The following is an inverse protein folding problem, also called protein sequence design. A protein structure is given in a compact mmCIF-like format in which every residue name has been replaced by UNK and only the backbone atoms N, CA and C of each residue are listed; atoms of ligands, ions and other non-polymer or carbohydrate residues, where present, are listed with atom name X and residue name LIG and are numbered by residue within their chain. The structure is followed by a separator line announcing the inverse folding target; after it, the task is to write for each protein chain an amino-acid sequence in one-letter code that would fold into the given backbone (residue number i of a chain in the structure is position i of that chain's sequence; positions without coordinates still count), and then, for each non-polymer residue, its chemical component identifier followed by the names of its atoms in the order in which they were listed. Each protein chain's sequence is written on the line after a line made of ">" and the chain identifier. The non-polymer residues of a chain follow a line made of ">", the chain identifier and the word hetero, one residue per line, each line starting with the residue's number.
data_IF_075165445413
#
_entry.id   IF_075165445413
#
_cell.length_a   1.000
_cell.length_b   1.000
_cell.length_c   1.000
_cell.angle_alpha   90.00
_cell.angle_beta   90.00
_cell.angle_gamma   90.00
#
_symmetry.space_group_name_H-M   'P 1'
#
loop_
_entity.id
_entity.type
_entity.pdbx_description
1 polymer ?
#
# COMPACT_ATOMS: atom_id res chain seq x y z
N UNK A 1 -10.10 -12.72 -0.54
CA UNK A 1 -9.15 -12.61 -1.25
C UNK A 1 -8.84 -13.99 -1.11
N UNK A 2 -8.00 -14.67 -0.29
CA UNK A 2 -7.54 -15.76 -0.42
C UNK A 2 -8.17 -17.11 -0.79
N UNK A 3 -8.88 -17.06 -0.50
CA UNK A 3 -9.78 -18.65 -1.34
C UNK A 3 -9.53 -18.65 -2.37
N UNK A 4 -9.34 -17.92 -3.65
CA UNK A 4 -8.96 -17.75 -5.19
C UNK A 4 -7.76 -17.92 -5.17
N UNK A 5 -6.90 -16.71 -4.48
CA UNK A 5 -5.55 -17.36 -4.29
C UNK A 5 -4.96 -18.56 -4.30
N UNK A 6 -5.54 -19.41 -3.35
CA UNK A 6 -5.38 -20.57 -2.90
C UNK A 6 -6.16 -21.74 -4.03
N UNK A 7 -6.99 -21.40 -4.39
CA UNK A 7 -7.82 -22.01 -5.57
C UNK A 7 -6.59 -22.07 -7.03
N UNK A 8 -6.32 -20.84 -7.35
CA UNK A 8 -5.53 -20.62 -8.71
C UNK A 8 -4.20 -20.78 -8.68
N UNK A 9 -3.13 -20.74 -7.05
CA UNK A 9 -2.20 -21.83 -6.73
C UNK A 9 -2.16 -23.20 -6.68
N UNK A 10 -3.14 -23.50 -6.82
CA UNK A 10 -3.23 -24.75 -6.80
C UNK A 10 -3.39 -25.23 -8.12
N UNK A 11 -4.53 -24.66 -8.68
CA UNK A 11 -4.77 -24.79 -10.17
C UNK A 11 -3.23 -24.66 -11.17
N UNK A 12 -2.48 -23.17 -10.86
CA UNK A 12 -1.56 -22.98 -11.41
C UNK A 12 0.05 -23.99 -11.39
N UNK A 13 0.03 -24.43 -9.41
CA UNK A 13 1.43 -25.02 -9.73
C UNK A 13 1.46 -26.55 -10.15
N UNK A 14 1.55 -27.18 -10.74
CA UNK A 14 1.78 -28.66 -11.05
C UNK A 14 0.38 -29.36 -11.17
N UNK A 15 -0.73 -29.29 -10.43
CA UNK A 15 -2.16 -30.10 -10.19
C UNK A 15 -2.27 -29.84 -11.60
N UNK A 16 -2.51 -28.21 -12.36
CA UNK A 16 -3.44 -27.98 -13.60
C UNK A 16 -2.94 -28.56 -14.72
N UNK A 17 -1.98 -29.16 -14.67
CA UNK A 17 -1.32 -29.80 -16.01
C UNK A 17 -1.67 -31.18 -15.79
N UNK A 18 -1.92 -32.05 -14.55
CA UNK A 18 -2.26 -33.21 -14.30
C UNK A 18 -3.40 -33.35 -14.61
N UNK A 19 -4.17 -32.59 -14.26
CA UNK A 19 -5.63 -32.99 -14.69
C UNK A 19 -6.13 -32.98 -15.84
N UNK A 20 -5.68 -32.97 -17.07
CA UNK A 20 -6.00 -33.02 -18.38
C UNK A 20 -5.26 -34.21 -18.62
N UNK A 21 -4.20 -34.81 -18.04
CA UNK A 21 -2.99 -36.25 -18.31
C UNK A 21 -4.24 -37.09 -17.42
N UNK A 22 -4.83 -36.91 -16.29
CA UNK A 22 -6.08 -37.90 -15.70
C UNK A 22 -6.96 -38.30 -15.98
N UNK A 23 -7.57 -37.38 -16.88
CA UNK A 23 -9.20 -37.04 -17.62
C UNK A 23 -8.77 -37.61 -18.93
N UNK A 24 -7.47 -37.88 -19.90
CA UNK A 24 -6.83 -38.45 -20.85
C UNK A 24 -6.99 -39.86 -20.52
N UNK A 25 -5.98 -40.28 -19.29
CA UNK A 25 -5.63 -42.02 -19.00
C UNK A 25 -7.22 -42.28 -18.53
N UNK A 26 -7.68 -41.65 -17.83
CA UNK A 26 -9.01 -42.27 -17.52
C UNK A 26 -9.88 -42.79 -18.72
N UNK A 27 -10.10 -41.19 -19.48
CA UNK A 27 -11.00 -41.47 -20.91
C UNK A 27 -10.68 -42.41 -21.75
N UNK A 28 -9.15 -42.94 -22.18
CA UNK A 28 -8.23 -43.73 -23.02
C UNK A 28 -9.00 -45.29 -21.76
N UNK A 29 -8.96 -45.40 -20.79
CA UNK A 29 -8.69 -46.63 -20.39
C UNK A 29 -11.06 -46.93 -20.01
N UNK A 30 -12.02 -46.40 -19.99
CA UNK A 30 -13.00 -46.20 -20.28
C UNK A 30 -13.51 -47.32 -21.34
N UNK A 31 -13.00 -46.38 -22.48
CA UNK A 31 -12.87 -47.19 -23.80
C UNK A 31 -12.85 -48.59 -23.72
N UNK A 32 -11.55 -48.75 -23.12
CA UNK A 32 -10.96 -50.30 -23.18
C UNK A 32 -11.33 -51.48 -22.34
N UNK A 33 -12.33 -50.77 -21.70
CA UNK A 33 -12.91 -51.55 -20.23
C UNK A 33 -14.05 -52.41 -20.47
N UNK A 34 -14.90 -51.70 -21.17
CA UNK A 34 -16.68 -51.96 -20.71
C UNK A 34 -17.43 -51.08 -19.63
N UNK A 35 -18.09 -50.83 -19.46
CA UNK A 35 -18.93 -49.78 -19.13
C UNK A 35 -19.02 -49.76 -17.13
N UNK A 36 -19.19 -51.28 -16.74
CA UNK A 36 -19.14 -51.60 -15.24
C UNK A 36 -17.75 -50.87 -14.97
N UNK A 37 -16.59 -51.57 -15.43
CA UNK A 37 -15.22 -51.33 -14.23
C UNK A 37 -14.71 -49.90 -14.26
N UNK A 38 -15.12 -49.23 -15.25
CA UNK A 38 -14.70 -47.68 -15.80
C UNK A 38 -15.61 -46.89 -14.50
N UNK A 39 -16.94 -47.10 -14.25
CA UNK A 39 -17.49 -46.48 -13.50
C UNK A 39 -17.25 -46.74 -11.98
N UNK A 40 -16.79 -48.02 -11.22
CA UNK A 40 -16.15 -47.77 -9.88
C UNK A 40 -14.83 -47.44 -10.55
N UNK A 41 -13.95 -47.55 -10.98
CA UNK A 41 -12.02 -46.97 -11.30
C UNK A 41 -12.84 -45.06 -11.09
N UNK A 42 -13.58 -44.89 -12.16
CA UNK A 42 -14.28 -43.21 -12.13
C UNK A 42 -14.60 -42.85 -10.78
N UNK A 43 -15.49 -43.41 -9.86
CA UNK A 43 -15.96 -42.97 -8.79
C UNK A 43 -15.01 -43.22 -8.04
N UNK A 44 -14.02 -44.38 -7.61
CA UNK A 44 -12.57 -44.32 -6.73
C UNK A 44 -11.71 -43.05 -6.99
N UNK A 45 -11.43 -42.98 -8.08
CA UNK A 45 -10.45 -41.50 -8.64
C UNK A 45 -10.86 -40.16 -8.20
N UNK A 46 -12.69 -40.07 -8.32
CA UNK A 46 -13.36 -38.94 -8.05
C UNK A 46 -13.24 -38.85 -6.36
N UNK A 47 -13.46 -40.14 -5.90
CA UNK A 47 -13.15 -39.93 -4.23
C UNK A 47 -11.70 -39.63 -3.86
N UNK A 48 -11.08 -40.30 -4.42
CA UNK A 48 -9.74 -40.04 -4.16
C UNK A 48 -8.77 -38.58 -4.74
N UNK A 49 -9.52 -37.68 -5.51
CA UNK A 49 -9.59 -36.40 -6.33
C UNK A 49 -9.64 -35.62 -5.06
N UNK A 50 -11.14 -36.14 -4.46
CA UNK A 50 -11.81 -34.85 -3.68
C UNK A 50 -10.98 -34.75 -1.95
N UNK A 51 -10.72 -36.01 -1.78
CA UNK A 51 -9.67 -36.53 -0.66
C UNK A 51 -8.29 -35.38 -0.72
N UNK A 52 -7.81 -35.88 -1.82
CA UNK A 52 -6.43 -35.17 -1.92
C UNK A 52 -6.74 -33.50 -1.85
N UNK A 53 -7.34 -32.95 -3.18
CA UNK A 53 -7.16 -31.64 -3.35
C UNK A 53 -8.28 -30.63 -2.04
N UNK A 54 -8.75 -31.30 -1.21
CA UNK A 54 -9.89 -30.72 -0.32
C UNK A 54 -8.62 -30.29 0.60
N UNK A 55 -7.34 -31.03 1.13
CA UNK A 55 -6.11 -30.96 1.80
C UNK A 55 -5.27 -30.03 1.59
N UNK A 56 -5.32 -29.86 -0.11
CA UNK A 56 -4.08 -29.09 -0.90
C UNK A 56 -4.46 -28.19 -0.57
N UNK A 57 -5.75 -27.74 -1.17
CA UNK A 57 -6.25 -26.46 -1.24
C UNK A 57 -6.11 -25.50 -0.05
N UNK A 58 -6.41 -26.38 1.17
CA UNK A 58 -6.79 -26.02 2.66
C UNK A 58 -5.18 -25.54 2.96
N UNK A 59 -4.21 -26.10 2.98
CA UNK A 59 -2.85 -26.45 3.13
C UNK A 59 -2.62 -24.69 2.30
N UNK A 60 -2.62 -25.05 1.10
CA UNK A 60 -1.92 -23.82 0.36
C UNK A 60 -3.21 -22.68 0.77
N UNK A 61 -4.55 -22.92 1.30
CA UNK A 61 -5.25 -21.38 1.66
C UNK A 61 -4.66 -20.73 3.07
N UNK A 62 -4.46 -21.93 4.06
CA UNK A 62 -4.04 -21.33 4.84
C UNK A 62 -2.25 -21.05 4.99
N UNK A 63 -1.38 -20.98 4.00
CA UNK A 63 -0.19 -20.51 4.04
C UNK A 63 -0.47 -19.02 3.34
N UNK A 64 -1.42 -19.01 2.13
CA UNK A 64 -1.16 -17.74 1.90
C UNK A 64 -2.20 -16.47 2.53
N UNK A 65 -3.10 -17.26 3.37
CA UNK A 65 -3.31 -16.34 4.09
C UNK A 65 -2.77 -16.17 5.73
N UNK A 66 -1.74 -16.97 5.95
CA UNK A 66 -0.47 -16.88 6.68
C UNK A 66 0.62 -15.60 6.19
N UNK A 67 0.51 -15.90 4.65
CA UNK A 67 1.53 -14.54 4.32
C UNK A 67 0.75 -13.12 4.40
N UNK A 68 -0.37 -13.04 3.51
CA UNK A 68 -1.21 -11.75 3.29
C UNK A 68 -1.58 -10.98 4.96
N UNK A 69 -1.58 -12.05 6.19
CA UNK A 69 -1.83 -11.66 7.17
C UNK A 69 0.18 -10.84 7.63
N UNK A 70 0.81 -11.82 7.58
CA UNK A 70 2.23 -11.27 7.58
C UNK A 70 2.54 -9.51 7.10
N UNK A 71 1.71 -9.79 6.11
CA UNK A 71 2.62 -8.57 5.24
C UNK A 71 1.64 -7.59 5.49
N UNK A 72 0.26 -7.30 6.24
CA UNK A 72 -0.69 -6.86 6.73
C UNK A 72 -0.29 -5.55 7.67
N UNK A 73 0.53 -6.94 8.95
CA UNK A 73 0.89 -6.86 10.25
C UNK A 73 1.95 -5.80 10.16
N UNK A 74 2.74 -5.77 8.82
CA UNK A 74 3.94 -5.46 8.59
C UNK A 74 3.91 -3.70 8.13
N UNK A 75 2.93 -4.04 7.17
CA UNK A 75 2.44 -2.76 6.57
C UNK A 75 1.96 -1.30 7.96
N UNK A 76 0.99 -2.23 8.80
CA UNK A 76 0.49 -1.50 9.80
C UNK A 76 1.81 -0.81 10.62
N UNK A 77 2.27 -1.88 11.10
CA UNK A 77 3.28 -1.81 12.26
C UNK A 77 5.05 -0.22 11.06
N UNK A 78 4.96 -0.30 9.94
CA UNK A 78 6.01 1.00 9.25
C UNK A 78 4.95 1.57 8.93
N UNK A 79 3.60 1.46 9.28
CA UNK A 79 2.51 3.14 9.29
C UNK A 79 2.72 3.81 10.21
N UNK A 80 2.09 2.67 11.34
CA UNK A 80 3.41 3.36 12.45
C UNK A 80 4.21 3.79 12.66
N UNK A 81 5.07 3.71 12.49
CA UNK A 81 6.36 4.00 12.65
C UNK A 81 6.93 5.06 11.88
N UNK A 82 6.24 5.36 10.87
CA UNK A 82 6.59 6.45 9.93
C UNK A 82 5.83 7.84 10.96
N UNK A 83 4.23 7.26 11.13
CA UNK A 83 3.52 8.43 11.81
C UNK A 83 4.22 8.58 13.21
N UNK A 84 4.80 7.64 13.55
CA UNK A 84 5.47 8.52 14.61
C UNK A 84 6.81 9.14 14.79
N UNK A 85 7.58 8.74 13.73
CA UNK A 85 8.85 9.37 13.28
C UNK A 85 8.28 11.15 12.98
N UNK A 86 7.42 11.09 11.61
CA UNK A 86 7.12 12.38 11.39
C UNK A 86 6.30 13.23 12.62
N UNK A 87 5.45 12.76 13.35
CA UNK A 87 4.90 13.60 14.48
C UNK A 87 6.56 14.14 15.09
N UNK A 88 7.23 13.20 15.77
CA UNK A 88 8.43 13.81 15.97
C UNK A 88 9.56 14.71 15.10
N UNK A 89 9.18 14.82 13.84
CA UNK A 89 9.98 15.40 13.04
C UNK A 89 9.46 16.96 13.00
N UNK A 90 8.01 16.75 13.17
CA UNK A 90 7.33 18.14 12.73
C UNK A 90 7.22 18.78 14.42
N UNK A 91 7.31 18.24 15.58
CA UNK A 91 7.63 18.54 16.68
C UNK A 91 9.35 19.39 16.88
N UNK A 92 9.79 18.59 16.24
CA UNK A 92 11.77 18.78 16.32
C UNK A 92 11.26 20.78 15.56
N UNK A 93 10.88 20.01 14.33
CA UNK A 93 11.10 21.65 13.62
C UNK A 93 10.22 22.27 14.20
N UNK A 94 9.01 22.46 14.86
CA UNK A 94 8.10 23.51 15.28
C UNK A 94 9.19 24.21 16.57
N UNK A 95 10.04 23.59 16.77
CA UNK A 95 11.06 24.41 18.28
C UNK A 95 12.06 25.20 17.72
N UNK A 96 12.71 24.56 16.72
CA UNK A 96 13.64 25.26 15.16
C UNK A 96 13.06 26.59 14.87
N UNK A 97 12.22 26.03 14.47
CA UNK A 97 10.97 27.47 13.89
C UNK A 97 10.44 28.44 15.06
N UNK A 98 10.46 28.36 16.34
CA UNK A 98 9.74 29.19 17.29
C UNK A 98 10.84 29.98 17.61
N UNK A 99 12.52 28.92 17.59
CA UNK A 99 13.37 30.06 18.06
C UNK A 99 13.80 30.72 17.19
N UNK A 100 13.71 30.72 15.59
CA UNK A 100 14.28 31.27 14.68
C UNK A 100 13.58 32.57 14.68
N UNK A 101 11.85 32.20 14.83
CA UNK A 101 11.36 33.63 14.82
C UNK A 101 11.29 34.29 16.08
N UNK A 102 12.06 33.87 17.40
CA UNK A 102 12.45 35.09 18.28
C UNK A 102 13.64 35.53 18.00
N UNK A 103 14.58 34.94 17.25
CA UNK A 103 16.13 35.48 17.08
C UNK A 103 16.23 36.48 15.70
N UNK A 104 15.17 36.52 14.87
CA UNK A 104 14.83 37.04 13.77
C UNK A 104 13.89 37.59 13.72
N UNK A 105 13.29 38.62 14.15
CA UNK A 105 11.89 39.38 14.11
C UNK A 105 11.66 39.66 12.72
N UNK A 106 12.33 39.28 11.57
CA UNK A 106 12.16 40.15 10.18
C UNK A 106 11.94 38.46 9.65
N UNK A 107 11.70 37.33 10.30
CA UNK A 107 11.39 36.13 9.63
C UNK A 107 10.03 35.88 9.70
N UNK A 108 9.58 36.38 8.31
CA UNK A 108 8.21 36.13 7.89
C UNK A 108 7.94 35.24 6.32
N UNK A 109 8.34 33.70 7.08
CA UNK A 109 7.72 32.65 6.12
C UNK A 109 7.00 31.70 6.91
N UNK A 110 5.85 30.87 6.12
CA UNK A 110 5.26 29.79 6.72
C UNK A 110 5.96 29.08 7.29
N UNK A 111 5.16 28.26 8.74
CA UNK A 111 5.96 26.69 9.06
C UNK A 111 6.36 25.78 8.14
N UNK A 112 5.16 25.29 7.13
CA UNK A 112 5.32 24.97 6.09
C UNK A 112 6.32 25.00 5.12
N UNK A 113 6.62 26.26 4.82
CA UNK A 113 7.91 26.53 3.75
C UNK A 113 8.97 26.17 4.14
N UNK A 114 9.33 26.51 5.37
CA UNK A 114 10.30 26.09 6.47
C UNK A 114 10.48 24.86 7.03
N UNK A 115 9.98 24.03 7.15
CA UNK A 115 10.00 22.53 7.18
C UNK A 115 10.17 21.86 5.56
N UNK A 116 9.28 22.70 4.38
CA UNK A 116 10.01 22.01 2.86
C UNK A 116 11.01 22.17 2.44
N UNK A 117 11.72 23.62 3.08
CA UNK A 117 12.79 23.96 2.76
C UNK A 117 14.05 23.15 3.49
N UNK A 118 13.75 23.19 4.89
CA UNK A 118 15.05 21.98 5.48
C UNK A 118 14.85 20.78 4.93
N UNK A 119 13.48 19.94 4.31
CA UNK A 119 13.38 18.89 4.01
C UNK A 119 14.28 18.64 2.45
N UNK A 120 14.15 20.30 1.48
CA UNK A 120 14.86 19.92 0.07
C UNK A 120 16.15 20.14 0.44
N UNK A 121 16.84 21.11 1.50
CA UNK A 121 18.05 21.53 1.67
C UNK A 121 18.91 19.71 2.03
N UNK A 122 18.31 19.26 2.83
CA UNK A 122 18.61 17.26 3.36
C UNK A 122 18.20 16.64 2.31
N UNK A 123 17.45 16.77 1.39
CA UNK A 123 17.23 15.65 0.43
C UNK A 123 17.85 16.24 -0.56
N UNK A 124 18.89 17.51 -0.74
CA UNK A 124 20.02 17.73 -2.26
C UNK A 124 21.14 16.82 -1.66
N UNK A 125 21.10 15.69 -0.81
CA UNK A 125 22.24 14.29 -1.04
C UNK A 125 21.66 13.49 -2.00
N UNK A 126 22.59 13.09 -2.76
CA UNK A 126 22.38 12.74 -4.50
C UNK A 126 21.79 11.10 -3.82
N UNK A 127 21.91 10.94 -2.86
CA UNK A 127 21.44 9.47 -1.91
C UNK A 127 19.76 9.21 -1.73
N UNK A 128 19.21 9.90 -1.57
CA UNK A 128 17.99 10.51 -0.93
C UNK A 128 16.98 10.75 -1.95
N UNK A 129 15.66 9.83 -1.44
CA UNK A 129 14.56 10.42 -1.84
C UNK A 129 13.67 10.83 -0.95
N UNK A 130 13.17 12.14 -0.73
CA UNK A 130 11.98 12.25 0.49
C UNK A 130 10.95 12.53 -0.79
N UNK A 131 11.05 12.15 -2.22
CA UNK A 131 9.47 12.79 -2.98
C UNK A 131 8.70 12.40 -1.71
N UNK A 132 8.41 11.06 -1.19
CA UNK A 132 6.92 10.45 -1.04
C UNK A 132 6.57 11.55 0.31
N UNK A 133 7.68 12.30 1.37
CA UNK A 133 7.58 12.96 2.13
C UNK A 133 7.16 13.74 2.38
N UNK A 134 7.47 14.69 1.23
CA UNK A 134 7.17 15.75 0.52
C UNK A 134 5.72 16.05 0.02
N UNK A 135 5.56 14.88 -0.81
CA UNK A 135 4.16 14.49 -1.55
C UNK A 135 2.46 14.40 -0.19
N UNK A 136 3.46 13.95 0.56
CA UNK A 136 2.43 13.86 2.28
C UNK A 136 1.96 15.11 2.26
N UNK A 137 3.68 15.95 2.93
CA UNK A 137 3.01 17.28 3.56
C UNK A 137 2.40 18.20 2.61
N UNK A 138 2.63 18.22 1.27
CA UNK A 138 1.55 19.19 0.11
C UNK A 138 0.27 18.46 0.51
N UNK A 139 0.21 17.22 0.71
CA UNK A 139 -1.06 16.54 0.30
C UNK A 139 -2.02 17.08 2.29
N UNK A 140 -1.75 17.49 3.15
CA UNK A 140 -1.65 17.39 4.59
C UNK A 140 -1.59 19.25 4.13
N UNK A 141 -0.89 20.01 3.82
CA UNK A 141 -1.32 21.31 3.38
C UNK A 141 -2.89 22.02 2.67
N UNK A 142 -2.57 21.02 1.63
CA UNK A 142 -3.72 21.39 0.82
C UNK A 142 -5.46 21.27 1.72
N UNK A 143 -5.46 20.32 2.88
CA UNK A 143 -6.53 20.62 4.05
C UNK A 143 -5.85 21.94 5.15
N UNK A 144 -6.00 23.25 4.94
CA UNK A 144 -5.64 23.87 5.58
C UNK A 144 -5.98 23.75 7.35
N UNK A 145 -7.61 23.17 7.51
CA UNK A 145 -7.64 22.77 9.26
C UNK A 145 -7.05 21.92 9.37
N UNK A 146 -7.32 20.93 8.49
CA UNK A 146 -6.13 19.28 9.01
C UNK A 146 -4.88 20.04 9.79
N UNK A 147 -4.12 20.12 8.48
CA UNK A 147 -2.64 21.06 9.05
C UNK A 147 -2.67 21.25 10.05
N UNK A 148 -3.32 22.63 10.13
CA UNK A 148 -3.39 23.46 11.74
C UNK A 148 -3.73 22.52 13.02
N UNK A 149 -4.82 21.43 12.63
CA UNK A 149 -5.36 20.77 13.87
C UNK A 149 -3.81 19.24 14.31
N UNK A 150 -3.12 19.45 13.36
CA UNK A 150 -1.55 18.69 13.67
C UNK A 150 -0.78 19.29 14.60
N UNK A 151 -0.94 20.58 13.81
CA UNK A 151 0.01 21.51 14.55
C UNK A 151 0.07 22.13 15.62
N UNK A 152 -1.81 22.29 16.24
CA UNK A 152 -2.00 23.03 17.99
C UNK A 152 -1.87 21.39 18.75
N UNK A 153 -2.56 20.20 17.77
CA UNK A 153 -2.35 19.24 18.81
C UNK A 153 -1.41 18.46 19.63
N UNK A 154 -1.12 18.67 20.89
CA UNK A 154 0.27 18.08 20.92
C UNK A 154 0.24 16.06 21.76
N UNK A 155 1.44 16.21 21.70
CA UNK A 155 1.07 14.34 22.41
C UNK A 155 0.69 13.24 21.59
N UNK A 156 -0.45 12.76 21.94
CA UNK A 156 -0.98 12.01 21.11
C UNK A 156 -1.88 11.74 20.46
N UNK A 157 -2.96 12.64 20.88
CA UNK A 157 -3.95 13.35 20.04
C UNK A 157 -3.17 13.78 18.90
N UNK A 158 -2.00 14.62 18.76
CA UNK A 158 -1.41 14.98 17.37
C UNK A 158 -1.19 13.87 16.41
N UNK A 159 -0.64 12.54 17.43
CA UNK A 159 -0.01 11.19 16.48
C UNK A 159 -1.23 10.59 15.94
N UNK A 160 -2.50 10.93 16.68
CA UNK A 160 -3.79 10.01 16.28
C UNK A 160 -4.31 10.60 14.78
N UNK A 161 -4.78 12.39 15.12
CA UNK A 161 -4.70 12.54 13.87
C UNK A 161 -4.00 12.91 12.67
N UNK A 162 -2.27 12.44 12.75
CA UNK A 162 -1.42 12.56 11.66
C UNK A 162 -1.69 10.96 10.79
N UNK A 163 -1.51 9.76 12.04
CA UNK A 163 -1.95 8.69 11.47
C UNK A 163 -3.29 8.31 10.58
N UNK A 164 -4.48 8.80 11.12
CA UNK A 164 -5.69 9.39 9.97
C UNK A 164 -5.71 9.65 9.27
N UNK A 165 -4.71 10.82 8.47
CA UNK A 165 -4.46 11.53 7.95
C UNK A 165 -3.56 10.53 6.67
N UNK A 166 -2.55 10.27 7.50
CA UNK A 166 -1.73 9.17 7.00
C UNK A 166 -2.91 7.91 6.00
N UNK A 167 -3.31 7.45 6.74
CA UNK A 167 -4.02 5.82 6.63
C UNK A 167 -5.10 6.44 5.45
N UNK A 168 -5.44 7.67 5.31
CA UNK A 168 -6.07 8.23 3.62
C UNK A 168 -5.37 8.67 2.99
N UNK A 169 -4.37 9.14 3.76
CA UNK A 169 -3.41 9.51 1.84
C UNK A 169 -3.09 8.05 1.61
N UNK A 170 -2.46 7.23 2.31
CA UNK A 170 -2.03 5.66 1.33
C UNK A 170 -3.37 4.78 1.10
N UNK A 171 -4.76 5.14 1.44
CA UNK A 171 -5.57 4.78 0.20
C UNK A 171 -5.52 5.38 -0.63
N UNK A 172 -5.58 7.03 -0.44
CA UNK A 172 -5.79 7.60 -1.52
C UNK A 172 -4.68 7.38 -3.10
N UNK A 173 -3.40 7.49 -2.46
CA UNK A 173 -2.06 6.70 -3.25
C UNK A 173 -2.37 5.32 -3.81
N UNK A 174 -2.83 4.26 -2.61
CA UNK A 174 -3.18 3.04 -3.40
C UNK A 174 -4.15 2.70 -4.49
N UNK A 175 -5.51 3.51 -4.30
CA UNK A 175 -6.26 3.96 -5.49
C UNK A 175 -5.65 4.46 -6.81
N UNK A 176 -4.92 5.51 -6.83
CA UNK A 176 -4.27 5.92 -7.44
C UNK A 176 -2.96 5.25 -8.47
N UNK A 177 -3.53 5.25 -9.47
CA UNK A 177 -2.42 5.25 -10.74
C UNK A 177 -0.64 5.04 -10.51
N UNK A 178 -0.68 6.03 -9.37
CA UNK A 178 0.63 6.35 -9.27
C UNK A 178 1.60 4.60 -8.65
N UNK A 179 0.91 4.13 -8.32
CA UNK A 179 1.01 2.50 -8.03
C UNK A 179 1.76 1.71 -8.87
N UNK A 180 3.11 1.21 -9.08
CA UNK A 180 3.38 1.07 -9.54
C UNK A 180 2.71 -0.27 -10.30
N UNK A 181 1.93 -0.41 -11.45
CA UNK A 181 1.32 -1.44 -11.75
C UNK A 181 1.93 -2.52 -12.81
N UNK A 182 1.60 -3.68 -12.21
CA UNK A 182 2.58 -5.08 -13.24
C UNK A 182 3.08 -4.97 -14.73
N UNK A 183 3.88 -4.97 -14.70
CA UNK A 183 4.32 -4.95 -16.54
C UNK A 183 3.12 -5.66 -16.98
N UNK A 184 3.15 -5.40 -18.47
CA UNK A 184 1.93 -6.10 -19.33
C UNK A 184 2.44 -7.03 -19.31
N UNK A 185 3.73 -7.93 -19.58
CA UNK A 185 4.13 -8.71 -19.67
C UNK A 185 3.73 -9.69 -18.24
N UNK A 186 3.83 -9.66 -17.15
CA UNK A 186 3.78 -9.91 -15.82
C UNK A 186 2.62 -10.37 -15.58
N UNK A 187 1.64 -9.49 -16.22
CA UNK A 187 -0.26 -9.53 -16.37
C UNK A 187 -0.57 -10.27 -16.87
N UNK A 188 0.51 -10.52 -18.55
CA UNK A 188 -0.09 -11.62 -19.20
C UNK A 188 0.26 -13.45 -18.57
N UNK A 189 1.43 -13.43 -18.25
CA UNK A 189 2.12 -14.61 -17.47
C UNK A 189 1.11 -15.09 -16.21
N UNK A 190 0.72 -14.18 -15.68
CA UNK A 190 -0.36 -14.64 -14.45
C UNK A 190 -1.79 -14.51 -15.03
N UNK A 191 -2.25 -13.76 -16.01
CA UNK A 191 -3.46 -14.24 -16.44
C UNK A 191 -3.48 -15.79 -17.17
N UNK A 192 -2.52 -16.17 -17.89
CA UNK A 192 -2.09 -17.46 -18.64
C UNK A 192 -2.12 -18.20 -17.93
N UNK A 193 -1.11 -18.49 -16.77
CA UNK A 193 -1.22 -19.30 -15.57
C UNK A 193 -2.08 -19.71 -15.37
N UNK A 194 -3.18 -18.96 -14.52
CA UNK A 194 -4.52 -19.07 -14.16
C UNK A 194 -5.50 -19.09 -15.15
N UNK A 195 -6.11 -18.61 -16.52
CA UNK A 195 -7.16 -19.16 -17.46
C UNK A 195 -6.57 -20.74 -17.76
N UNK A 196 -5.20 -21.49 -18.04
CA UNK A 196 -4.92 -22.82 -18.84
C UNK A 196 -5.30 -23.99 -17.48
N UNK A 197 -4.66 -23.44 -16.25
CA UNK A 197 -4.90 -24.14 -15.06
C UNK A 197 -6.74 -24.24 -15.39
N UNK A 198 -7.25 -22.81 -14.90
CA UNK A 198 -8.40 -23.12 -14.51
C UNK A 198 -9.21 -23.84 -15.96
N UNK A 199 -9.02 -23.39 -16.96
CA UNK A 199 -9.55 -24.18 -18.15
C UNK A 199 -9.55 -25.91 -18.20
N UNK A 200 -8.06 -25.96 -18.17
CA UNK A 200 -7.97 -27.26 -17.93
C UNK A 200 -8.49 -28.14 -16.61
N UNK A 201 -8.93 -27.72 -15.77
CA UNK A 201 -9.19 -28.66 -14.85
C UNK A 201 -10.75 -28.50 -15.10
N UNK A 202 -11.88 -27.51 -15.15
CA UNK A 202 -13.18 -26.89 -15.84
C UNK A 202 -13.51 -27.90 -16.93
N UNK A 203 -12.38 -28.39 -17.93
CA UNK A 203 -12.57 -28.94 -19.46
C UNK A 203 -12.35 -30.24 -18.89
N UNK A 204 -11.17 -30.18 -18.06
CA UNK A 204 -11.00 -32.15 -18.03
C UNK A 204 -12.12 -32.77 -16.99
N UNK A 205 -12.64 -31.92 -15.63
CA UNK A 205 -13.70 -32.81 -15.02
C UNK A 205 -15.18 -32.83 -16.14
N UNK A 206 -15.42 -31.69 -17.30
CA UNK A 206 -16.51 -31.88 -17.39
C UNK A 206 -16.15 -33.30 -18.38
N UNK A 207 -15.35 -33.19 -19.24
CA UNK A 207 -14.89 -34.20 -20.29
C UNK A 207 -15.07 -35.87 -19.37
N UNK A 208 -14.73 -35.81 -18.19
CA UNK A 208 -14.80 -36.75 -17.38
C UNK A 208 -15.85 -37.16 -16.90
N UNK A 209 -16.59 -36.35 -16.55
CA UNK A 209 -18.19 -36.52 -16.17
C UNK A 209 -18.79 -36.83 -17.01
N UNK A 210 -18.95 -36.36 -18.38
CA UNK A 210 -19.62 -36.46 -19.40
C UNK A 210 -19.29 -38.03 -19.78
N UNK A 211 -17.66 -38.36 -19.87
CA UNK A 211 -17.80 -40.09 -20.36
C UNK A 211 -18.48 -41.15 -19.31
N UNK A 212 -18.65 -40.52 -18.23
CA UNK A 212 -19.36 -41.23 -17.23
C UNK A 212 -20.58 -41.82 -17.28
N UNK A 213 -21.13 -40.37 -17.81
CA UNK A 213 -22.99 -40.19 -18.36
C UNK A 213 -22.95 -40.82 -19.32
N UNK A 214 -21.74 -40.97 -20.34
CA UNK A 214 -21.88 -41.83 -21.57
C UNK A 214 -21.53 -43.14 -21.34
N UNK A 215 -21.25 -43.63 -20.45
CA UNK A 215 -20.84 -45.35 -20.17
C UNK A 215 -22.02 -45.30 -19.47
N UNK A 216 -22.94 -45.06 -18.66
CA UNK A 216 -24.12 -45.24 -17.85
C UNK A 216 -25.31 -45.37 -19.39
N UNK A 217 -24.64 -44.87 -20.44
CA UNK A 217 -26.30 -44.84 -21.61
C UNK A 217 -26.90 -43.58 -21.97
N UNK A 218 -26.31 -42.91 -20.48
CA UNK A 218 -27.75 -41.15 -20.74
C UNK A 218 -27.49 -40.62 -22.17
N UNK A 219 -26.53 -40.76 -22.29
CA UNK A 219 -25.99 -40.28 -24.18
C UNK A 219 -25.93 -40.94 -25.18
N UNK A 220 -26.88 -42.04 -25.65
CA UNK A 220 -26.56 -42.76 -26.95
C UNK A 220 -26.52 -42.27 -27.50
N UNK A 221 -26.58 -41.47 -28.15
CA UNK A 221 -26.93 -40.75 -29.41
C UNK A 221 -25.76 -39.97 -29.82
N UNK A 222 -25.23 -40.41 -31.13
CA UNK A 222 -24.39 -39.32 -31.66
C UNK A 222 -24.48 -37.79 -31.84
N UNK A 223 -24.87 -37.50 -32.46
CA UNK A 223 -25.52 -36.09 -32.35
C UNK A 223 -25.66 -34.92 -31.40
N UNK A 224 -25.49 -35.83 -30.35
CA UNK A 224 -25.64 -35.11 -28.28
C UNK A 224 -23.92 -34.15 -28.28
N UNK A 225 -22.80 -35.01 -28.87
CA UNK A 225 -21.52 -35.15 -28.06
C UNK A 225 -20.85 -33.46 -29.08
N UNK A 226 -21.09 -33.40 -30.38
CA UNK A 226 -20.43 -31.73 -30.60
C UNK A 226 -21.03 -30.91 -29.63
N UNK A 227 -22.55 -30.81 -29.73
CA UNK A 227 -23.04 -29.95 -28.90
C UNK A 227 -22.68 -29.80 -27.48
N UNK A 228 -22.81 -31.02 -26.66
CA UNK A 228 -22.12 -31.15 -25.31
C UNK A 228 -20.59 -30.59 -24.95
N UNK A 229 -19.78 -31.17 -26.16
CA UNK A 229 -18.50 -30.87 -26.42
C UNK A 229 -18.22 -29.02 -26.33
N UNK A 230 -19.14 -28.42 -26.89
CA UNK A 230 -19.13 -27.32 -27.92
C UNK A 230 -19.71 -26.32 -26.00
N UNK A 231 -20.53 -26.78 -25.83
CA UNK A 231 -21.35 -26.31 -24.32
C UNK A 231 -19.97 -26.63 -23.05
N UNK A 232 -19.75 -27.70 -23.17
CA UNK A 232 -17.92 -27.56 -21.86
C UNK A 232 -17.32 -26.76 -22.10
N UNK A 233 -16.85 -26.42 -23.65
CA UNK A 233 -15.39 -25.68 -23.99
C UNK A 233 -16.41 -24.26 -23.95
N UNK A 234 -17.29 -23.42 -24.00
CA UNK A 234 -17.87 -22.22 -24.01
C UNK A 234 -17.72 -22.38 -22.45
N UNK A 235 -18.54 -23.07 -21.71
CA UNK A 235 -18.21 -22.75 -19.88
C UNK A 235 -16.80 -22.61 -19.44
N UNK A 236 -15.93 -23.59 -19.80
CA UNK A 236 -14.95 -23.68 -19.31
C UNK A 236 -13.92 -22.33 -19.30
N UNK A 237 -14.05 -22.01 -21.45
CA UNK A 237 -13.57 -20.35 -21.05
C UNK A 237 -13.91 -19.60 -20.50
N UNK A 238 -15.48 -19.12 -19.84
CA UNK A 238 -16.08 -18.23 -19.58
C UNK A 238 -15.71 -18.56 -17.83
N UNK A 239 -15.17 -19.57 -17.63
CA UNK A 239 -14.82 -20.11 -16.24
C UNK A 239 -13.19 -19.15 -16.28
N UNK A 240 -12.46 -19.61 -17.07
CA UNK A 240 -11.35 -19.23 -17.80
C UNK A 240 -10.85 -17.85 -17.44
N UNK A 241 -11.71 -17.16 -18.04
CA UNK A 241 -11.71 -15.33 -18.14
C UNK A 241 -11.78 -15.00 -16.92
N UNK A 242 -12.82 -15.45 -16.18
CA UNK A 242 -13.40 -14.61 -15.20
C UNK A 242 -12.33 -15.03 -13.98
N UNK A 243 -11.36 -16.23 -14.12
CA UNK A 243 -10.43 -16.50 -12.87
C UNK A 243 -9.50 -15.64 -13.37
N UNK A 244 -9.05 -15.61 -14.50
CA UNK A 244 -7.66 -14.95 -15.05
C UNK A 244 -7.68 -13.27 -14.68
N UNK A 245 -9.43 -12.84 -14.83
CA UNK A 245 -9.36 -11.25 -14.45
C UNK A 245 -9.66 -10.73 -13.14
N UNK A 246 -9.57 -11.78 -12.27
CA UNK A 246 -9.55 -11.80 -10.97
C UNK A 246 -8.23 -11.76 -10.78
N UNK A 247 -8.18 -13.10 -10.96
CA UNK A 247 -6.11 -13.14 -10.69
C UNK A 247 -5.62 -12.41 -11.03
N UNK A 248 -5.63 -11.08 -12.07
CA UNK A 248 -4.64 -10.08 -11.98
C UNK A 248 -4.95 -9.19 -11.07
N UNK A 249 -6.44 -8.77 -11.21
CA UNK A 249 -6.88 -7.62 -10.28
C UNK A 249 -5.99 -8.01 -8.77
N UNK A 250 -6.09 -9.08 -8.45
CA UNK A 250 -5.72 -9.60 -6.96
C UNK A 250 -4.21 -9.06 -6.98
N UNK A 251 -3.78 -10.15 -8.14
CA UNK A 251 -2.06 -9.61 -8.38
C UNK A 251 -1.05 -8.08 -8.55
N UNK A 252 -2.02 -7.17 -8.71
CA UNK A 252 -2.15 -5.84 -9.11
C UNK A 252 -2.58 -5.04 -7.45
N UNK A 253 -3.01 -5.69 -6.75
CA UNK A 253 -3.55 -5.34 -5.28
C UNK A 253 -2.53 -5.91 -4.48
N UNK A 254 -1.51 -6.62 -4.94
CA UNK A 254 -0.52 -6.78 -3.61
C UNK A 254 0.31 -6.16 -4.45
N UNK A 255 0.87 -6.18 -5.71
CA UNK A 255 2.17 -5.27 -5.65
C UNK A 255 1.98 -3.85 -5.30
N UNK A 256 0.75 -3.37 -5.64
CA UNK A 256 0.90 -1.90 -4.79
C UNK A 256 0.90 -2.08 -3.70
N UNK A 257 0.18 -2.79 -2.83
CA UNK A 257 0.52 -2.95 -1.21
C UNK A 257 2.13 -2.85 -1.01
N UNK A 258 3.14 -4.38 -1.61
CA UNK A 258 4.08 -4.47 -1.58
C UNK A 258 5.20 -3.25 -1.69
N UNK A 259 4.21 -2.52 -2.85
CA UNK A 259 5.00 -1.22 -3.60
C UNK A 259 5.12 -0.25 -2.29
N UNK A 260 3.79 0.04 -1.63
CA UNK A 260 3.66 1.02 -0.67
C UNK A 260 4.85 0.74 0.54
N UNK A 261 4.33 -0.61 0.94
CA UNK A 261 5.02 -1.07 1.87
C UNK A 261 6.38 -0.61 2.03
N UNK A 262 7.06 -1.11 1.24
CA UNK A 262 8.31 -0.60 0.41
C UNK A 262 9.02 1.27 0.58
N UNK A 263 8.11 1.86 -0.01
CA UNK A 263 7.94 3.52 0.15
C UNK A 263 8.01 3.49 1.42
N UNK A 264 7.23 2.83 2.45
CA UNK A 264 6.60 3.71 3.67
C UNK A 264 8.05 3.26 4.69
N UNK A 265 8.61 2.34 4.06
CA UNK A 265 9.61 1.20 4.86
C UNK A 265 10.93 2.60 4.55
N UNK A 266 11.71 2.84 2.96
CA UNK A 266 12.38 3.85 2.96
C UNK A 266 12.40 4.97 3.26
N UNK A 267 11.16 5.62 3.34
CA UNK A 267 11.10 6.96 3.57
C UNK A 267 11.52 7.19 5.57
N UNK A 268 10.74 6.12 6.11
CA UNK A 268 11.08 5.88 7.49
C UNK A 268 12.46 6.04 8.02
N UNK A 269 13.23 4.90 7.22
CA UNK A 269 14.72 5.70 7.38
C UNK A 269 14.85 6.14 6.88
N UNK A 270 14.21 7.07 5.71
CA UNK A 270 15.12 8.91 5.61
C UNK A 270 14.71 9.35 6.41
N UNK A 271 13.20 9.48 7.72
CA UNK A 271 13.10 10.38 8.29
C UNK A 271 13.84 9.89 9.63
N UNK A 272 14.36 9.14 9.74
CA UNK A 272 14.68 8.87 10.80
C UNK A 272 16.48 9.08 10.98
N UNK A 273 17.03 8.59 9.84
CA UNK A 273 18.24 9.44 9.30
C UNK A 273 18.51 11.04 9.50
N UNK A 274 17.73 11.69 9.26
CA UNK A 274 17.26 13.31 9.18
C UNK A 274 17.10 13.92 10.72
N UNK A 275 16.49 13.07 11.61
CA UNK A 275 16.10 13.22 13.03
C UNK A 275 18.20 12.68 13.82
N UNK A 276 18.90 11.55 13.35
CA UNK A 276 19.75 11.34 13.85
C UNK A 276 21.04 12.09 13.69
N UNK A 277 20.71 13.48 12.26
CA UNK A 277 21.69 14.15 11.81
C UNK A 277 21.50 15.16 12.74
N UNK A 278 22.76 15.94 13.71
CA UNK A 278 23.06 16.11 14.83
C UNK A 278 22.25 17.74 14.79
N UNK A 279 21.58 18.31 14.91
CA UNK A 279 20.44 19.73 14.98
C UNK A 279 21.78 20.70 15.55
N UNK A 280 22.88 20.47 15.55
CA UNK A 280 24.30 21.07 16.31
C UNK A 280 24.91 21.59 15.95
N UNK A 281 24.77 22.02 14.47
CA UNK A 281 25.42 23.24 13.65
C UNK A 281 25.63 24.40 14.08
N UNK A 282 24.27 24.74 14.79
CA UNK A 282 24.07 26.55 14.64
C UNK A 282 25.01 26.91 15.93
N UNK A 283 24.88 26.01 17.08
CA UNK A 283 26.01 26.32 18.37
C UNK A 283 27.66 26.68 17.84
N UNK A 284 28.11 26.13 17.05
CA UNK A 284 29.42 26.03 17.07
C UNK A 284 29.66 27.16 15.83
N UNK A 285 28.90 27.97 15.06
CA UNK A 285 29.19 28.55 14.66
C UNK A 285 29.13 30.19 15.35
N UNK A 286 28.38 30.02 16.66
CA UNK A 286 28.52 32.05 16.84
C UNK A 286 29.87 31.33 18.23
N UNK A 287 29.92 30.41 18.67
CA UNK A 287 31.48 30.07 19.59
C UNK A 287 32.83 30.26 18.83
N UNK A 288 32.40 30.46 17.69
CA UNK A 288 33.95 30.95 17.16
C UNK A 288 34.18 31.95 16.23
N UNK A 289 32.97 33.31 16.55
CA UNK A 289 33.45 34.36 16.41
C UNK A 289 33.95 34.89 17.59
N UNK A 290 35.03 35.03 17.93
CA UNK A 290 36.45 36.41 18.89
C UNK A 290 35.92 37.16 18.83
N UNK A 291 35.47 37.80 20.11
CA UNK A 291 35.04 38.75 20.33
C UNK A 291 35.32 40.21 19.65
N UNK A 292 35.24 41.34 19.01
CA UNK A 292 35.78 42.60 18.58
C UNK A 292 36.54 42.96 19.79
N UNK A 293 37.21 43.66 20.48
CA UNK A 293 37.89 44.52 21.44
C UNK A 293 37.07 45.55 21.46
N UNK A 294 36.26 46.04 22.29
CA UNK A 294 35.03 47.02 22.39
C UNK A 294 36.27 47.58 23.43
N UNK A 295 36.87 48.79 22.84
CA UNK A 295 37.17 50.04 23.88
C UNK A 295 36.49 50.45 24.61
N UNK A 296 36.26 50.65 25.99
CA UNK A 296 36.22 51.82 26.35
C UNK A 296 35.91 52.87 26.04
N UNK A 297 34.77 53.47 26.17
CA UNK A 297 34.83 55.33 25.84
C UNK A 297 33.52 55.10 26.79
N UNK A 298 33.73 56.32 27.76
CA UNK A 298 32.86 56.35 28.91
C UNK A 298 31.96 57.88 28.57
N UNK A 299 31.00 57.72 28.31
CA UNK A 299 29.52 58.80 28.87
C UNK A 299 29.00 58.72 29.86
N UNK A 300 28.93 60.12 30.27
CA UNK A 300 28.21 60.74 31.56
C UNK A 300 27.25 60.85 31.41
N UNK A 301 26.32 61.28 32.81
CA UNK A 301 25.04 61.06 32.83
C UNK A 301 24.25 62.32 32.49
N UNK A 302 23.07 62.03 32.19
CA UNK A 302 22.29 63.00 32.87
C UNK A 302 20.59 62.11 33.04
N UNK A 303 19.86 62.58 33.90
CA UNK A 303 18.10 61.95 33.59
C UNK A 303 17.53 63.24 33.16
N UNK A 304 16.56 62.71 32.56
CA UNK A 304 15.09 64.26 32.05
C UNK A 304 14.11 63.28 32.94
N UNK A 305 13.59 64.71 33.90
CA UNK A 305 12.26 64.87 34.46
C UNK A 305 11.06 64.62 33.27
N UNK A 306 9.51 64.10 34.02
CA UNK A 306 8.87 64.47 33.15
C UNK A 306 8.00 65.47 33.22
N UNK A 307 7.06 66.25 32.11
CA UNK A 307 6.27 67.22 32.58
C UNK A 307 4.75 66.98 32.54
N UNK A 308 4.60 67.67 33.38
CA UNK A 308 3.10 67.90 33.99
C UNK A 308 1.92 67.49 33.30
N UNK A 309 1.04 67.46 33.84
CA UNK A 309 -0.35 67.49 33.31
C UNK A 309 -1.18 69.24 32.92
N UNK A 310 -1.80 68.88 32.32
CA UNK A 310 -2.54 69.90 31.79
C UNK A 310 -4.04 69.21 30.82
N UNK A 311 -4.79 69.97 31.54
CA UNK A 311 -6.20 69.80 31.55
C UNK A 311 -6.86 70.69 30.85
N UNK A 312 -8.09 70.32 29.54
CA UNK A 312 -8.79 70.83 29.06
C UNK A 312 -9.69 70.93 27.78
N UNK A 313 -10.83 70.85 27.36
CA UNK A 313 -11.24 71.34 26.37
C UNK A 313 -11.90 69.85 25.42
N UNK A 314 -12.76 69.21 26.14
CA UNK A 314 -14.54 70.10 25.22
C UNK A 314 -14.19 69.92 23.59
N UNK A 315 -14.79 69.12 22.60
CA UNK A 315 -15.51 69.21 21.73
C UNK A 315 -16.29 68.16 20.75
N UNK A 316 -17.50 67.96 20.91
CA UNK A 316 -18.23 67.26 20.04
C UNK A 316 -18.70 67.97 18.77
N UNK A 317 -18.90 67.83 17.43
CA UNK A 317 -20.24 67.78 17.65
C UNK A 317 -20.47 66.45 16.09
N UNK A 318 -21.77 66.23 16.52
CA UNK A 318 -22.80 65.57 15.59
C UNK A 318 -23.25 66.49 14.12
N UNK A 319 -23.81 65.22 13.04
CA UNK A 319 -24.40 66.19 11.55
C UNK A 319 -23.86 64.93 10.84
N UNK A 320 -24.00 63.86 10.08
CA UNK A 320 -25.07 63.73 9.69
C UNK A 320 -25.61 62.08 9.89
#
# INVERSE_FOLDING_TARGET
>A
MSLLKSGFAGIGTASGVAWPFFGLIVSIFVLTTGGGFALALGAVSAVLFVLVSIPVFYWTYQHFKKKEDKLAERFIKYSQEFSDQLSQLIAHAQLAYQKQCETEPEFNQDFYSFLKRRLKEKACQPERDCTFILEFMAYLKQDKQQWLRILTLRGDEGKKALKKNLDEYLLLVFYSQQAKVLSASSKTEVAFTVFTGAFGSVAGFCSGFSGLLYSMGLFAGFGSFPVLGLGILVFAIGVAISAASLAVAVADGQERTKWLYKTLKTSGRDLQELQDEPLYSFEKSEQQQEPPHYRRLGCKAQPHRPPEEHSAGFYSPAYN
#
